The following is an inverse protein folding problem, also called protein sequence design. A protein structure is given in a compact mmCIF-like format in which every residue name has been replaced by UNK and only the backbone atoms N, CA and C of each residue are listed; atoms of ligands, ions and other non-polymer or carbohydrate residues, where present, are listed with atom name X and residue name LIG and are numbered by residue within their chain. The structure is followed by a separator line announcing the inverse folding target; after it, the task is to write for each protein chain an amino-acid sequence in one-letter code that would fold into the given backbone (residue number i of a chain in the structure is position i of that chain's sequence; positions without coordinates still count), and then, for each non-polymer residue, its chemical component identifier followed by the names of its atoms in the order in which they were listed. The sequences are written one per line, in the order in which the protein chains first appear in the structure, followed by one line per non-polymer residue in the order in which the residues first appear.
data_IF_307622047867
#
_entry.id   IF_307622047867
#
_cell.length_a   1.000
_cell.length_b   1.000
_cell.length_c   1.000
_cell.angle_alpha   90.00
_cell.angle_beta   90.00
_cell.angle_gamma   90.00
#
_symmetry.space_group_name_H-M   'P 1'
#
loop_
_entity.id
_entity.type
_entity.pdbx_description
1 polymer ?
#
# COMPACT_ATOMS: atom_id res chain seq x y z
N UNK A 1 14.77 3.26 -19.80
CA UNK A 1 13.98 3.20 -19.42
C UNK A 1 13.72 1.69 -18.40
N UNK A 2 14.52 1.87 -16.90
CA UNK A 2 14.13 0.53 -16.03
C UNK A 2 13.19 0.22 -15.56
N UNK A 3 12.98 -0.58 -15.99
CA UNK A 3 11.20 -1.57 -15.34
C UNK A 3 12.31 -2.63 -14.46
N UNK A 4 13.24 -3.26 -14.91
CA UNK A 4 13.33 -4.22 -14.03
C UNK A 4 13.94 -4.25 -12.41
N UNK A 5 13.49 -4.27 -11.54
CA UNK A 5 13.45 -3.75 -10.23
C UNK A 5 14.17 -4.39 -9.20
N UNK A 6 15.06 -4.34 -9.02
CA UNK A 6 16.01 -5.54 -7.53
C UNK A 6 15.57 -5.04 -6.27
N UNK A 7 15.51 -6.41 -5.48
CA UNK A 7 14.85 -6.42 -4.35
C UNK A 7 16.01 -6.98 -3.40
N UNK A 8 16.12 -6.28 -1.98
CA UNK A 8 16.91 -6.80 -0.95
C UNK A 8 16.32 -7.02 0.10
N UNK A 9 16.35 -8.29 0.73
CA UNK A 9 15.62 -8.56 2.28
C UNK A 9 16.60 -8.24 3.34
N UNK A 10 18.25 -7.79 2.96
CA UNK A 10 18.62 -7.42 4.08
C UNK A 10 18.75 -6.86 5.12
N UNK A 11 17.86 -5.71 4.98
CA UNK A 11 17.53 -4.88 5.86
C UNK A 11 16.52 -5.87 7.08
N UNK A 12 15.58 -6.69 7.02
CA UNK A 12 14.12 -7.15 7.01
C UNK A 12 15.22 -8.64 7.27
N UNK A 13 16.43 -9.11 7.63
CA UNK A 13 16.77 -10.24 7.16
C UNK A 13 16.45 -11.15 8.74
N UNK A 14 17.18 -9.86 9.83
CA UNK A 14 16.93 -10.01 10.72
C UNK A 14 15.53 -10.78 12.05
N UNK A 15 14.45 -10.17 11.35
CA UNK A 15 13.19 -10.16 12.17
C UNK A 15 12.59 -11.46 10.82
N UNK A 16 13.58 -11.84 9.66
CA UNK A 16 12.51 -12.82 8.96
C UNK A 16 13.01 -14.07 9.76
N UNK A 17 13.73 -13.84 10.11
CA UNK A 17 15.11 -15.11 10.45
C UNK A 17 14.35 -15.49 11.62
N UNK A 18 14.24 -14.63 12.50
CA UNK A 18 13.65 -14.83 14.01
C UNK A 18 12.24 -15.68 13.71
N UNK A 19 11.43 -15.29 12.73
CA UNK A 19 10.02 -15.09 12.76
C UNK A 19 10.25 -16.94 12.12
N UNK A 20 10.92 -16.92 10.83
CA UNK A 20 11.01 -18.37 10.61
C UNK A 20 11.41 -19.60 11.48
N UNK A 21 12.25 -19.02 12.44
CA UNK A 21 13.60 -20.30 13.41
C UNK A 21 12.05 -20.30 14.51
N UNK A 22 11.23 -19.63 15.10
CA UNK A 22 10.51 -19.55 15.99
C UNK A 22 8.73 -19.86 15.80
N UNK A 23 8.47 -20.04 14.09
CA UNK A 23 7.04 -20.30 13.57
C UNK A 23 6.25 -18.80 13.84
N UNK A 24 6.84 -17.90 14.15
CA UNK A 24 5.62 -16.99 13.85
C UNK A 24 5.62 -16.04 12.85
N UNK A 25 4.19 -16.25 12.36
CA UNK A 25 3.60 -15.49 11.18
C UNK A 25 4.12 -14.03 10.94
N UNK A 26 4.37 -13.88 9.96
CA UNK A 26 4.62 -12.65 9.32
C UNK A 26 3.42 -11.79 8.34
N UNK A 27 3.09 -10.97 8.83
CA UNK A 27 2.49 -8.96 7.46
C UNK A 27 3.35 -8.32 7.00
N UNK A 28 3.46 -8.71 5.83
CA UNK A 28 4.09 -7.85 4.69
C UNK A 28 3.54 -5.94 4.82
N UNK A 29 4.51 -5.46 4.82
CA UNK A 29 4.11 -3.96 4.42
C UNK A 29 5.45 -3.07 4.04
N UNK A 30 4.62 -2.03 3.10
CA UNK A 30 3.97 -2.22 2.29
C UNK A 30 4.52 -2.21 0.90
N UNK A 31 3.79 -2.45 -0.41
CA UNK A 31 4.35 -2.32 -1.63
C UNK A 31 4.31 -0.50 -1.73
N UNK A 32 2.97 -0.61 -1.65
CA UNK A 32 2.38 1.03 -2.33
C UNK A 32 2.64 1.96 -1.19
N UNK A 33 2.99 2.95 -0.86
CA UNK A 33 2.53 4.08 -0.04
C UNK A 33 2.87 5.16 -0.61
N UNK A 34 2.38 6.42 -0.30
CA UNK A 34 2.33 8.12 -0.42
C UNK A 34 3.62 8.24 0.51
N UNK A 35 4.09 7.42 1.05
CA UNK A 35 5.40 7.65 2.06
C UNK A 35 6.06 7.12 1.69
N UNK A 36 7.85 6.62 1.90
CA UNK A 36 8.84 6.12 2.10
C UNK A 36 9.33 5.62 1.01
N UNK A 37 8.37 5.81 0.13
CA UNK A 37 9.25 5.43 -1.58
C UNK A 37 9.48 6.59 -1.94
N UNK A 38 11.06 6.28 -2.50
CA UNK A 38 11.78 7.61 -2.87
C UNK A 38 11.54 7.89 -4.38
N UNK A 39 12.11 9.63 -4.19
CA UNK A 39 11.03 10.24 -5.30
C UNK A 39 11.72 9.32 -6.83
N UNK A 40 13.06 9.46 -6.74
CA UNK A 40 13.62 8.81 -8.08
C UNK A 40 13.33 7.25 -8.65
N UNK A 41 12.10 6.65 -7.70
CA UNK A 41 11.53 5.67 -8.55
C UNK A 41 10.62 5.66 -9.42
N UNK A 42 9.88 6.99 -9.56
CA UNK A 42 8.61 7.23 -10.66
C UNK A 42 9.17 7.86 -11.73
N UNK A 43 10.67 8.42 -11.42
CA UNK A 43 11.26 9.35 -12.26
C UNK A 43 12.04 8.74 -13.61
N UNK A 44 12.10 9.07 -14.31
CA UNK A 44 13.74 8.44 -15.77
C UNK A 44 14.77 8.48 -14.87
N UNK A 45 15.20 7.24 -15.62
CA UNK A 45 16.65 7.38 -15.09
C UNK A 45 17.29 6.65 -13.43
N UNK A 46 15.78 6.72 -13.18
CA UNK A 46 15.70 6.77 -11.42
C UNK A 46 16.47 7.94 -11.31
N UNK A 47 16.20 8.98 -11.46
CA UNK A 47 17.33 9.97 -10.64
C UNK A 47 15.59 11.47 -10.11
N UNK A 48 16.55 11.68 -9.03
CA UNK A 48 15.33 12.73 -8.34
C UNK A 48 14.80 13.85 -9.55
N UNK A 49 15.87 14.40 -10.20
CA UNK A 49 15.95 15.38 -11.37
C UNK A 49 14.74 15.07 -12.65
N UNK A 50 14.45 13.62 -12.96
CA UNK A 50 14.24 13.47 -13.77
C UNK A 50 12.98 13.32 -14.21
N UNK A 51 12.10 13.69 -15.32
CA UNK A 51 10.70 13.70 -15.91
C UNK A 51 9.94 12.36 -14.91
N UNK A 52 9.03 12.40 -14.91
CA UNK A 52 7.99 11.73 -14.33
C UNK A 52 7.60 10.21 -15.69
N UNK A 53 7.97 9.32 -15.08
CA UNK A 53 7.63 8.30 -15.65
C UNK A 53 6.72 8.10 -16.85
N UNK A 54 5.81 7.21 -17.57
CA UNK A 54 4.56 6.71 -18.07
C UNK A 54 3.92 6.02 -16.92
N UNK A 55 2.71 5.97 -17.14
CA UNK A 55 1.56 4.57 -16.54
C UNK A 55 2.35 3.50 -16.70
N UNK A 56 2.65 3.41 -17.78
CA UNK A 56 3.05 1.65 -17.87
C UNK A 56 4.70 1.64 -17.96
N UNK A 57 5.03 2.23 -17.76
CA UNK A 57 6.81 2.60 -17.05
C UNK A 57 6.79 1.83 -15.93
N UNK A 58 5.60 2.82 -15.05
CA UNK A 58 5.31 2.24 -13.83
C UNK A 58 4.40 1.71 -13.05
N UNK A 59 3.42 1.12 -14.20
CA UNK A 59 3.16 -0.45 -13.44
C UNK A 59 3.96 -1.67 -14.12
N UNK A 60 4.96 -1.59 -15.04
CA UNK A 60 5.86 -2.54 -15.27
C UNK A 60 7.15 -2.20 -14.11
N UNK A 61 7.22 -1.24 -13.77
CA UNK A 61 7.95 -1.19 -12.57
C UNK A 61 7.50 -2.17 -10.97
N UNK A 62 6.69 -1.56 -10.93
CA UNK A 62 5.66 -2.52 -9.77
C UNK A 62 5.36 -3.59 -10.03
N UNK A 63 4.66 -3.85 -11.54
CA UNK A 63 5.13 -5.64 -11.51
C UNK A 63 6.21 -6.24 -11.02
N UNK A 64 7.41 -5.93 -11.45
CA UNK A 64 8.88 -6.26 -11.65
C UNK A 64 9.26 -6.50 -9.75
N UNK A 65 8.90 -5.64 -9.22
CA UNK A 65 9.15 -5.23 -7.40
C UNK A 65 8.06 -6.32 -6.73
N UNK A 66 6.83 -6.11 -7.08
CA UNK A 66 6.22 -6.97 -6.28
C UNK A 66 6.28 -8.52 -6.61
N UNK A 67 6.82 -9.26 -7.82
CA UNK A 67 6.92 -10.30 -8.49
C UNK A 67 8.61 -10.91 -7.85
N UNK A 68 9.53 -10.05 -8.07
CA UNK A 68 10.43 -10.03 -7.35
C UNK A 68 10.52 -10.39 -5.68
N UNK A 69 10.00 -9.23 -5.19
CA UNK A 69 9.53 -9.46 -3.58
C UNK A 69 8.92 -10.61 -3.43
N UNK A 70 8.38 -11.13 -3.53
CA UNK A 70 7.60 -12.58 -3.64
C UNK A 70 8.15 -13.33 -3.67
N UNK A 71 9.27 -13.41 -4.90
CA UNK A 71 10.03 -14.52 -5.15
C UNK A 71 11.38 -14.57 -4.53
N UNK A 72 11.62 -13.35 -3.95
CA UNK A 72 12.65 -13.29 -2.97
C UNK A 72 12.52 -14.02 -1.68
N UNK A 73 11.60 -13.59 -1.25
CA UNK A 73 10.99 -14.05 0.32
C UNK A 73 10.85 -15.92 0.28
N UNK A 74 10.20 -16.40 -0.86
CA UNK A 74 10.15 -17.74 -1.62
C UNK A 74 11.06 -18.71 -1.31
N UNK A 75 12.34 -17.68 -2.05
CA UNK A 75 13.57 -18.45 -1.80
C UNK A 75 13.94 -17.99 -1.32
N UNK A 76 14.53 -17.59 -0.09
CA UNK A 76 15.72 -17.16 0.90
C UNK A 76 14.75 -17.89 2.70
N UNK A 77 13.73 -17.68 2.37
CA UNK A 77 12.56 -18.11 3.00
C UNK A 77 11.55 -18.56 3.82
N UNK A 78 11.69 -20.05 3.09
CA UNK A 78 11.28 -21.01 2.45
C UNK A 78 10.11 -21.68 3.36
N UNK A 79 10.41 -21.12 4.71
CA UNK A 79 9.54 -21.99 5.79
C UNK A 79 8.55 -20.55 6.16
N UNK A 80 9.03 -19.28 6.00
CA UNK A 80 8.34 -18.20 6.71
C UNK A 80 6.78 -18.35 6.22
N UNK A 81 5.78 -18.41 7.57
CA UNK A 81 4.58 -18.24 7.51
C UNK A 81 4.23 -16.37 7.19
N UNK A 82 4.69 -16.21 5.67
CA UNK A 82 3.55 -15.07 5.03
C UNK A 82 2.38 -14.67 5.18
N UNK A 83 1.51 -15.21 6.13
CA UNK A 83 0.21 -14.94 6.06
C UNK A 83 -0.96 -13.91 5.48
N UNK A 84 -0.15 -13.00 5.60
CA UNK A 84 -0.92 -11.19 4.82
C UNK A 84 0.01 -10.00 4.44
N UNK A 85 -0.27 -9.88 3.69
CA UNK A 85 0.93 -8.31 2.58
C UNK A 85 -0.42 -6.90 2.82
N UNK A 86 0.21 -5.74 3.25
CA UNK A 86 -0.65 -5.02 3.39
C UNK A 86 0.01 -4.05 1.43
N UNK A 87 -0.95 -4.31 0.89
CA UNK A 87 -0.57 -4.18 -0.80
C UNK A 87 -0.25 -2.48 -0.91
N UNK A 88 -1.52 -1.61 -0.14
CA UNK A 88 -1.21 -0.41 -0.56
C UNK A 88 -1.63 0.06 0.64
N UNK A 89 -1.17 1.18 1.21
CA UNK A 89 -1.32 1.87 2.57
C UNK A 89 -1.39 3.37 2.05
N UNK A 90 -2.62 3.75 2.90
CA UNK A 90 -3.31 5.35 2.67
C UNK A 90 -3.39 6.11 1.51
N UNK A 91 -4.11 5.37 0.54
CA UNK A 91 -3.90 5.70 -0.44
C UNK A 91 -5.03 6.98 -0.67
N UNK A 92 -6.19 6.76 0.30
CA UNK A 92 -7.42 8.06 0.53
C UNK A 92 -6.38 9.09 1.41
N UNK A 93 -7.14 10.28 0.52
CA UNK A 93 -6.66 11.60 1.52
C UNK A 93 -7.23 11.73 3.01
N UNK A 94 -7.06 12.18 3.46
CA UNK A 94 -7.88 12.89 4.47
C UNK A 94 -8.47 14.01 4.35
N UNK A 95 -8.16 14.54 3.00
CA UNK A 95 -9.50 15.86 2.52
C UNK A 95 -10.56 15.75 1.99
N UNK A 96 -11.61 16.37 2.61
CA UNK A 96 -13.26 16.21 2.49
C UNK A 96 -13.52 16.08 0.93
N UNK A 97 -12.94 17.54 0.26
CA UNK A 97 -13.25 17.98 -0.70
C UNK A 97 -12.33 16.64 -2.26
N UNK A 98 -11.38 16.19 -1.63
CA UNK A 98 -10.63 15.60 -2.36
C UNK A 98 -11.60 13.74 -2.38
N UNK A 99 -11.96 13.53 -1.14
CA UNK A 99 -13.25 12.09 -0.99
C UNK A 99 -14.13 12.46 -1.63
N UNK A 100 -14.76 13.70 -1.74
CA UNK A 100 -15.82 14.62 -2.42
C UNK A 100 -15.79 13.96 -4.10
N UNK A 101 -14.73 15.08 -4.64
CA UNK A 101 -14.38 15.27 -5.60
C UNK A 101 -13.93 14.20 -6.66
N UNK A 102 -12.33 13.59 -6.13
CA UNK A 102 -11.61 13.44 -6.95
C UNK A 102 -11.48 11.69 -6.27
N UNK A 103 -12.63 11.28 -5.69
CA UNK A 103 -12.56 9.74 -5.52
C UNK A 103 -11.44 9.34 -3.97
N UNK A 104 -11.25 10.57 -3.70
CA UNK A 104 -10.20 10.06 -2.25
C UNK A 104 -9.13 10.32 -2.60
N UNK A 105 -8.28 10.60 -4.47
CA UNK A 105 -6.84 10.82 -4.23
C UNK A 105 -6.50 12.17 -3.61
N UNK A 106 -5.14 11.41 -3.28
CA UNK A 106 -4.49 12.48 -3.11
C UNK A 106 -3.96 13.59 -3.74
N UNK A 107 -3.17 14.68 -3.54
CA UNK A 107 -2.53 15.56 -4.19
C UNK A 107 -1.50 15.15 -5.26
N UNK A 108 -1.47 15.33 -6.23
CA UNK A 108 -0.20 14.77 -6.90
C UNK A 108 1.00 15.47 -6.71
N UNK A 109 1.94 15.26 -6.70
CA UNK A 109 3.40 15.34 -6.38
C UNK A 109 4.49 14.62 -5.86
N UNK A 110 5.39 14.81 -5.39
CA UNK A 110 6.56 14.12 -4.82
C UNK A 110 5.69 13.34 -3.90
N UNK A 111 6.12 11.94 -3.23
CA UNK A 111 5.63 11.55 -1.77
C UNK A 111 6.66 12.41 -0.83
N UNK A 112 5.28 13.01 0.03
CA UNK A 112 5.42 13.22 1.17
C UNK A 112 4.08 13.35 1.94
N UNK A 113 4.54 12.66 3.36
CA UNK A 113 3.24 12.07 4.44
C UNK A 113 2.74 13.78 5.11
N UNK A 114 3.79 14.74 5.19
CA UNK A 114 2.78 15.97 6.05
C UNK A 114 2.51 16.84 5.49
N UNK A 115 2.32 16.79 4.00
CA UNK A 115 1.78 17.44 3.01
C UNK A 115 0.62 16.54 1.89
N UNK A 116 0.84 15.63 2.73
CA UNK A 116 -0.52 14.54 1.82
C UNK A 116 -0.59 14.15 0.66
N UNK A 117 0.85 14.37 -0.43
CA UNK A 117 1.15 14.27 -1.67
C UNK A 117 1.28 12.76 -2.29
N UNK A 118 1.23 12.55 -3.43
CA UNK A 118 1.56 11.12 -3.58
C UNK A 118 2.10 11.24 -4.90
N UNK A 119 3.16 10.50 -5.14
CA UNK A 119 4.02 10.57 -6.46
C UNK A 119 3.26 9.61 -7.36
N UNK A 120 2.36 8.50 -6.60
CA UNK A 120 1.42 7.61 -7.52
C UNK A 120 0.40 7.94 -8.09
N UNK A 121 0.25 9.49 -7.42
CA UNK A 121 -1.30 9.92 -8.64
C UNK A 121 -0.69 10.89 -9.37
N UNK A 122 0.50 11.34 -9.22
CA UNK A 122 1.76 12.35 -10.56
C UNK A 122 1.25 11.34 -11.59
N UNK A 123 1.66 10.14 -11.29
CA UNK A 123 1.74 9.27 -12.50
C UNK A 123 0.47 8.45 -13.10
N UNK A 124 -0.50 8.44 -12.28
CA UNK A 124 -1.61 7.61 -12.60
C UNK A 124 -2.97 8.83 -12.64
N UNK A 125 -2.32 9.78 -12.25
CA UNK A 125 -3.53 10.99 -12.18
C UNK A 125 -4.67 10.88 -11.21
N UNK A 126 -4.99 9.33 -10.73
CA UNK A 126 -6.24 8.95 -9.83
C UNK A 126 -5.71 8.00 -8.83
N UNK A 127 -6.57 7.34 -8.21
CA UNK A 127 -6.42 6.42 -7.47
C UNK A 127 -6.19 4.48 -8.33
N UNK A 128 -6.27 4.55 -9.59
CA UNK A 128 -6.51 3.71 -10.04
C UNK A 128 -5.35 3.03 -10.44
N UNK A 129 -3.95 3.43 -9.81
CA UNK A 129 -2.81 2.59 -9.06
C UNK A 129 -3.14 1.32 -8.14
N UNK A 130 -4.12 1.52 -7.33
CA UNK A 130 -4.66 0.85 -6.36
C UNK A 130 -4.98 -0.58 -6.63
N UNK A 131 -6.11 -0.31 -7.75
CA UNK A 131 -6.34 -1.83 -8.27
C UNK A 131 -5.38 -2.24 -9.29
N UNK A 132 -4.23 -1.66 -9.90
CA UNK A 132 -3.37 -2.04 -10.93
C UNK A 132 -1.89 -3.09 -9.36
N UNK A 133 -2.21 -2.46 -8.02
CA UNK A 133 -1.12 -3.18 -7.27
C UNK A 133 -1.65 -4.61 -6.83
N UNK A 134 -3.01 -4.40 -6.63
CA UNK A 134 -3.53 -5.56 -5.93
C UNK A 134 -3.94 -6.53 -7.20
N UNK A 135 -3.74 -6.18 -8.56
CA UNK A 135 -4.43 -7.65 -9.38
C UNK A 135 -3.06 -7.88 -9.49
N UNK A 136 -1.88 -7.13 -9.79
CA UNK A 136 -0.26 -7.29 -9.93
C UNK A 136 -0.19 -8.50 -8.40
N UNK A 137 -0.32 -8.01 -7.37
CA UNK A 137 0.40 -8.54 -6.08
C UNK A 137 -0.56 -10.30 -5.95
N UNK A 138 -1.97 -10.00 -6.39
CA UNK A 138 -3.04 -11.45 -6.49
C UNK A 138 -1.89 -12.13 -7.46
N UNK A 139 -1.62 -12.10 -8.74
CA UNK A 139 -0.72 -12.63 -9.86
C UNK A 139 0.37 -13.52 -9.00
N UNK A 140 0.93 -12.68 -8.22
CA UNK A 140 2.18 -13.41 -7.31
C UNK A 140 2.55 -13.87 -6.25
N UNK A 141 1.40 -13.44 -5.27
CA UNK A 141 1.50 -14.01 -3.59
C UNK A 141 1.13 -15.31 -3.81
N UNK A 142 1.65 -16.07 -2.52
CA UNK A 142 1.63 -17.21 -2.26
C UNK A 142 -0.07 -17.14 -2.10
N UNK A 143 -0.77 -18.92 -2.36
CA UNK A 143 -2.50 -18.60 -1.93
C UNK A 143 -2.62 -18.30 -0.44
N UNK A 144 -1.85 -18.83 0.47
CA UNK A 144 -2.03 -18.55 1.63
C UNK A 144 -1.49 -16.85 2.31
N UNK A 145 -1.24 -16.03 1.41
CA UNK A 145 -0.62 -15.10 1.71
C UNK A 145 -2.51 -13.96 1.30
N UNK A 146 -2.97 -13.21 2.48
CA UNK A 146 -3.81 -12.47 2.64
C UNK A 146 -4.14 -11.08 2.30
N UNK A 147 -4.68 -10.09 0.95
CA UNK A 147 -3.66 -9.48 0.61
C UNK A 147 -5.26 -8.31 0.91
N UNK A 148 -4.15 -7.22 2.28
CA UNK A 148 -4.99 -6.03 2.67
C UNK A 148 -4.54 -4.73 2.20
N UNK A 149 -5.70 -3.93 2.14
CA UNK A 149 -5.56 -2.11 2.16
C UNK A 149 -5.77 -1.87 3.39
N UNK A 150 -4.47 -0.80 3.42
CA UNK A 150 -4.54 -0.18 5.09
C UNK A 150 -4.44 1.01 4.91
N UNK A 151 -5.51 1.47 6.31
CA UNK A 151 -5.26 3.13 6.03
C UNK A 151 -5.70 3.30 7.73
N UNK A 152 -6.05 4.77 7.51
CA UNK A 152 -5.99 5.22 9.05
C UNK A 152 -6.94 6.55 8.76
N UNK A 153 -7.49 6.69 10.06
CA UNK A 153 -8.77 7.55 10.01
C UNK A 153 -10.06 7.02 9.31
N UNK A 154 -10.14 5.73 8.92
CA UNK A 154 -10.69 5.20 7.84
C UNK A 154 -12.24 4.93 8.92
N UNK A 155 -12.87 5.78 10.27
CA UNK A 155 -14.21 5.83 10.57
C UNK A 155 -14.95 7.61 10.65
N UNK A 156 -13.54 8.18 10.08
CA UNK A 156 -14.62 9.11 9.31
C UNK A 156 -15.22 8.86 8.10
N UNK A 157 -16.23 9.57 8.31
CA UNK A 157 -17.71 9.34 7.28
C UNK A 157 -17.07 9.55 5.72
N UNK A 158 -16.93 10.41 5.56
CA UNK A 158 -15.93 10.61 4.05
C UNK A 158 -15.02 9.82 3.74
N UNK A 159 -13.65 9.58 4.30
CA UNK A 159 -12.86 8.39 4.30
C UNK A 159 -13.06 7.10 3.74
N UNK A 160 -14.11 6.83 5.15
CA UNK A 160 -14.88 5.15 5.34
C UNK A 160 -15.61 5.27 4.09
N UNK A 161 -16.40 6.09 3.78
CA UNK A 161 -17.43 5.48 2.20
C UNK A 161 -16.37 5.49 0.76
N UNK A 162 -15.63 6.15 0.51
CA UNK A 162 -14.24 6.11 -0.60
C UNK A 162 -13.67 4.72 -0.38
N UNK A 163 -12.98 4.44 1.18
CA UNK A 163 -11.91 3.63 1.20
C UNK A 163 -13.35 2.05 1.02
N UNK A 164 -14.21 2.02 1.37
CA UNK A 164 -15.75 1.13 1.16
C UNK A 164 -15.30 1.07 -0.06
N UNK A 165 -15.82 1.73 -1.01
CA UNK A 165 -16.33 1.32 -2.07
C UNK A 165 -15.05 1.16 -3.37
N UNK A 166 -13.84 1.35 -2.69
CA UNK A 166 -12.64 1.07 -3.54
C UNK A 166 -12.19 -0.87 -3.45
N UNK A 167 -12.27 -0.79 -2.02
CA UNK A 167 -12.39 -2.01 -1.74
C UNK A 167 -13.17 -2.83 -1.89
N UNK A 168 -14.67 -2.82 -1.99
CA UNK A 168 -15.71 -3.58 -2.60
C UNK A 168 -15.50 -3.72 -3.68
N UNK A 169 -14.75 -2.88 -4.75
CA UNK A 169 -14.92 -2.84 -6.28
C UNK A 169 -13.61 -4.13 -6.44
N UNK A 170 -12.63 -3.89 -5.80
CA UNK A 170 -11.47 -4.82 -5.25
C UNK A 170 -11.69 -6.35 -5.03
N UNK A 171 -12.61 -6.48 -4.07
CA UNK A 171 -12.80 -7.59 -3.22
C UNK A 171 -13.71 -8.06 -4.45
N UNK A 172 -14.84 -7.79 -5.08
CA UNK A 172 -15.89 -8.02 -5.90
C UNK A 172 -14.86 -9.08 -7.32
N UNK A 173 -13.66 -8.38 -7.80
CA UNK A 173 -12.87 -8.69 -8.38
C UNK A 173 -12.04 -10.22 -7.69
N UNK A 174 -12.13 -10.53 -6.69
CA UNK A 174 -10.70 -11.36 -5.88
C UNK A 174 -9.72 -11.04 -5.80
N UNK A 175 -9.58 -9.38 -5.45
CA UNK A 175 -8.00 -9.33 -5.51
C UNK A 175 -7.56 -8.66 -4.18
N UNK A 176 -8.34 -8.69 -3.34
CA UNK A 176 -8.80 -8.02 -2.34
C UNK A 176 -9.15 -9.14 -1.12
N UNK A 177 -8.28 -9.35 -0.07
CA UNK A 177 -9.03 -10.21 1.03
C UNK A 177 -9.62 -9.54 2.96
N UNK A 178 -9.08 -8.37 2.44
CA UNK A 178 -9.61 -7.81 3.97
C UNK A 178 -8.87 -6.28 4.18
N UNK A 179 -9.40 -5.47 4.77
CA UNK A 179 -9.12 -3.77 4.96
C UNK A 179 -8.73 -3.92 6.24
N UNK A 180 -7.30 -3.65 6.72
CA UNK A 180 -6.71 -3.04 7.57
C UNK A 180 -6.99 -1.64 8.38
N UNK A 181 -7.24 -1.61 9.15
CA UNK A 181 -7.61 -0.52 10.11
C UNK A 181 -6.24 -0.86 11.57
N UNK A 182 -6.19 1.10 11.16
CA UNK A 182 -4.38 1.54 11.79
C UNK A 182 -4.75 1.46 13.08
N UNK A 183 -5.89 2.07 13.68
CA UNK A 183 -7.15 1.97 14.73
C UNK A 183 -6.44 3.26 15.69
N UNK A 184 -5.15 4.18 15.35
CA UNK A 184 -4.80 5.52 15.62
C UNK A 184 -5.40 5.76 16.68
N UNK A 185 -5.78 6.06 18.05
CA UNK A 185 -7.08 6.42 18.81
C UNK A 185 -6.33 6.97 19.82
N UNK A 186 -6.31 8.84 20.55
CA UNK A 186 -5.76 9.02 21.00
C UNK A 186 -6.72 8.59 22.82
N UNK A 187 -5.77 8.38 23.64
CA UNK A 187 -6.35 8.10 25.20
C UNK A 187 -5.87 10.03 25.75
N UNK A 188 -6.91 10.84 25.45
CA UNK A 188 -6.57 12.14 25.67
C UNK A 188 -7.69 11.94 27.01
N UNK A 189 -7.80 13.11 27.52
CA UNK A 189 -8.37 13.43 28.83
C UNK A 189 -9.58 13.61 28.47
N UNK A 190 -10.26 13.19 27.34
CA UNK A 190 -11.77 13.42 26.50
C UNK A 190 -12.26 12.37 26.48
N UNK A 191 -11.38 11.53 26.71
CA UNK A 191 -11.71 10.03 26.36
C UNK A 191 -11.55 9.67 24.63
N UNK A 192 -12.00 8.26 24.53
CA UNK A 192 -12.02 7.67 23.77
C UNK A 192 -13.05 8.37 22.18
N UNK A 193 -13.84 9.45 22.15
CA UNK A 193 -13.97 9.90 21.37
C UNK A 193 -14.95 9.27 19.82
N UNK A 194 -13.26 8.64 19.52
CA UNK A 194 -13.79 8.01 18.33
C UNK A 194 -14.14 6.44 18.44
N UNK A 195 -14.22 6.05 19.32
CA UNK A 195 -14.62 4.76 19.52
C UNK A 195 -16.02 4.49 18.79
N UNK A 196 -16.73 5.26 19.50
CA UNK A 196 -18.14 4.91 18.81
C UNK A 196 -18.80 4.90 16.87
N UNK A 197 -18.06 6.34 16.45
CA UNK A 197 -17.61 6.40 14.80
C UNK A 197 -17.15 4.82 14.36
N UNK A 198 -16.00 4.11 15.25
CA UNK A 198 -14.93 3.48 14.92
C UNK A 198 -16.17 1.84 15.26
N UNK A 199 -16.61 1.55 16.18
CA UNK A 199 -17.70 0.61 15.97
C UNK A 199 -18.47 0.27 15.53
N UNK A 200 -19.31 1.64 14.72
CA UNK A 200 -20.55 1.89 13.66
C UNK A 200 -19.24 1.74 11.96
N UNK A 201 -17.89 1.42 12.21
CA UNK A 201 -17.41 1.36 11.03
C UNK A 201 -17.27 0.29 10.08
#
# INVERSE_FOLDING_TARGET
SGTNIGVSLNSAAAIMDFCEKNGIGMRGHAFVWHSQTPSWFFKEGFTNNGAWVSKDTMTARLDSYIKNMFSAIARQYPNLDLYAYDVVNEAVSDDSNRTANFGGARVAGDNNVTGGTSAWVSVYGDNSFVEKAFEIAHKYAPESCKLFYNDYNEYWDHKRDCIYNMCKSLYQKGYLDGIGMQSHINADANGFSGVAAYTAA
#
